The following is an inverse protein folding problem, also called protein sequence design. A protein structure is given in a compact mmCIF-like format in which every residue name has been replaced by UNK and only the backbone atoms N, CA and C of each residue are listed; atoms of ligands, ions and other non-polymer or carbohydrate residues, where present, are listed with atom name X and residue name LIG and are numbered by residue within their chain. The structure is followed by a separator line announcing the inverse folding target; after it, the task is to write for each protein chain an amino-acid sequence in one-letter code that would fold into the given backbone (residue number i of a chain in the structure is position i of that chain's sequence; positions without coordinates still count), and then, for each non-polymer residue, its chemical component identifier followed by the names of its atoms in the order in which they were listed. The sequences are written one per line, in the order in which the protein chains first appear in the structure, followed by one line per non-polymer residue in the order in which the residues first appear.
data_IF_619052402753
#
_entry.id   IF_619052402753
#
_cell.length_a   1.000
_cell.length_b   1.000
_cell.length_c   1.000
_cell.angle_alpha   90.00
_cell.angle_beta   90.00
_cell.angle_gamma   90.00
#
_symmetry.space_group_name_H-M   'P 1'
#
loop_
_entity.id
_entity.type
_entity.pdbx_description
1 polymer ?
#
# COMPACT_ATOMS: atom_id res chain seq x y z
N UNK A 1 -12.68 -16.09 -18.11
CA UNK A 1 -12.06 -14.38 -17.92
C UNK A 1 -11.91 -14.64 -16.74
N UNK A 2 -12.64 -14.92 -15.73
CA UNK A 2 -13.30 -14.56 -14.00
C UNK A 2 -12.13 -15.69 -13.31
N UNK A 3 -11.98 -16.52 -13.71
CA UNK A 3 -11.07 -17.70 -13.13
C UNK A 3 -9.90 -16.80 -13.32
N UNK A 4 -9.09 -16.15 -13.99
CA UNK A 4 -7.85 -15.81 -13.85
C UNK A 4 -7.05 -14.77 -12.58
N UNK A 5 -8.48 -13.94 -12.46
CA UNK A 5 -8.52 -13.00 -11.69
C UNK A 5 -8.42 -13.55 -9.89
N UNK A 6 -8.56 -14.69 -9.94
CA UNK A 6 -8.88 -14.97 -8.65
C UNK A 6 -7.10 -16.01 -8.49
N UNK A 7 -6.26 -16.23 -9.37
CA UNK A 7 -5.44 -16.43 -9.28
C UNK A 7 -3.91 -15.61 -8.89
N UNK A 8 -4.07 -14.40 -9.37
CA UNK A 8 -3.00 -13.11 -9.53
C UNK A 8 -3.22 -12.31 -8.12
N UNK A 9 -4.18 -13.01 -7.24
CA UNK A 9 -3.71 -12.28 -6.14
C UNK A 9 -3.42 -13.44 -5.04
N UNK A 10 -3.20 -14.71 -4.89
CA UNK A 10 -2.57 -15.53 -4.38
C UNK A 10 -1.54 -15.94 -4.30
N UNK A 11 -0.58 -15.29 -5.07
CA UNK A 11 0.61 -14.83 -5.44
C UNK A 11 1.20 -13.83 -5.36
N UNK A 12 1.43 -12.66 -4.75
CA UNK A 12 2.46 -11.22 -4.63
C UNK A 12 2.70 -10.69 -6.13
N UNK A 13 1.74 -9.56 -6.55
CA UNK A 13 2.39 -9.42 -8.01
C UNK A 13 3.13 -9.22 -8.72
N UNK A 14 4.49 -9.55 -8.34
CA UNK A 14 5.73 -9.66 -8.90
C UNK A 14 6.10 -11.35 -9.81
N UNK A 15 5.51 -12.10 -9.15
CA UNK A 15 5.65 -13.63 -10.13
C UNK A 15 4.51 -13.55 -11.05
N UNK A 16 3.44 -12.55 -11.04
CA UNK A 16 2.26 -12.47 -11.86
C UNK A 16 2.77 -11.82 -13.34
N UNK A 17 3.53 -10.57 -12.78
CA UNK A 17 4.25 -10.21 -13.81
C UNK A 17 5.59 -10.42 -14.80
N UNK A 18 5.98 -11.82 -13.92
CA UNK A 18 7.18 -11.90 -14.44
C UNK A 18 6.49 -13.53 -15.28
N UNK A 19 5.80 -13.94 -14.75
CA UNK A 19 5.31 -15.27 -16.03
C UNK A 19 4.87 -14.79 -16.89
N UNK A 20 3.80 -13.15 -16.86
CA UNK A 20 3.49 -12.71 -17.84
C UNK A 20 4.67 -12.29 -19.30
N UNK A 21 5.48 -12.19 -18.33
CA UNK A 21 6.64 -11.63 -19.36
C UNK A 21 7.40 -12.83 -20.18
N UNK A 22 7.14 -14.20 -19.87
CA UNK A 22 7.65 -15.24 -20.63
C UNK A 22 6.50 -15.33 -21.86
N UNK A 23 4.94 -15.08 -20.80
CA UNK A 23 3.49 -15.27 -22.13
C UNK A 23 3.64 -14.17 -23.25
N UNK A 24 4.12 -13.09 -22.90
CA UNK A 24 3.98 -11.98 -24.26
C UNK A 24 5.56 -11.15 -24.95
N UNK A 25 5.20 -11.69 -25.83
CA UNK A 25 6.38 -11.29 -27.01
C UNK A 25 6.48 -9.57 -27.29
N UNK A 26 5.49 -9.20 -26.90
CA UNK A 26 5.96 -7.50 -27.26
C UNK A 26 6.33 -7.56 -25.58
N UNK A 27 6.37 -7.96 -24.70
CA UNK A 27 7.51 -7.40 -23.96
C UNK A 27 8.90 -7.60 -23.64
N UNK A 28 9.11 -9.00 -23.96
CA UNK A 28 10.14 -9.70 -24.41
C UNK A 28 10.94 -8.70 -25.23
N UNK A 29 10.34 -8.30 -26.57
CA UNK A 29 10.63 -7.25 -27.68
C UNK A 29 11.22 -5.76 -26.80
N UNK A 30 10.42 -5.40 -25.80
CA UNK A 30 10.32 -3.86 -25.53
C UNK A 30 11.35 -4.29 -24.31
N UNK A 31 11.94 -5.22 -23.64
CA UNK A 31 12.75 -5.49 -22.97
C UNK A 31 14.46 -5.60 -23.70
N UNK A 32 14.05 -5.90 -25.00
CA UNK A 32 15.12 -5.76 -26.26
C UNK A 32 15.60 -7.32 -26.35
N UNK A 33 14.37 -8.06 -26.05
CA UNK A 33 14.72 -9.77 -26.96
C UNK A 33 14.54 -9.35 -27.97
N UNK A 34 15.62 -10.46 -28.93
CA UNK A 34 15.39 -10.53 -30.37
C UNK A 34 14.55 -11.71 -31.06
N UNK A 35 14.61 -12.72 -29.85
CA UNK A 35 14.02 -14.11 -30.26
C UNK A 35 13.26 -14.35 -28.72
N UNK A 36 12.15 -14.95 -28.99
CA UNK A 36 11.36 -15.15 -28.14
C UNK A 36 11.81 -16.15 -27.05
N UNK A 37 11.86 -15.73 -25.60
CA UNK A 37 12.22 -16.75 -24.74
C UNK A 37 11.01 -17.34 -24.30
N UNK A 38 11.02 -18.80 -23.74
CA UNK A 38 10.30 -19.33 -22.62
C UNK A 38 10.50 -19.18 -21.56
N UNK A 39 12.11 -18.71 -21.05
CA UNK A 39 12.40 -18.35 -19.16
C UNK A 39 12.45 -17.89 -19.02
N UNK A 40 12.36 -17.23 -18.00
CA UNK A 40 12.79 -15.96 -17.10
C UNK A 40 14.50 -15.78 -17.42
N UNK A 41 14.78 -14.62 -17.47
CA UNK A 41 16.16 -14.48 -17.83
C UNK A 41 16.44 -13.67 -16.52
N UNK A 42 15.88 -13.57 -15.47
CA UNK A 42 16.12 -13.07 -14.21
C UNK A 42 15.10 -14.14 -13.35
N UNK A 43 15.98 -15.01 -11.91
CA UNK A 43 15.49 -15.07 -11.09
C UNK A 43 13.88 -14.00 -10.50
N UNK A 44 13.17 -14.66 -9.91
CA UNK A 44 11.62 -13.80 -9.32
C UNK A 44 12.73 -12.98 -8.05
N UNK A 45 13.61 -13.59 -7.45
CA UNK A 45 13.80 -12.89 -5.93
C UNK A 45 14.52 -11.97 -6.42
N UNK A 46 14.94 -11.93 -7.95
CA UNK A 46 15.94 -10.38 -8.18
C UNK A 46 15.60 -9.33 -8.15
N UNK A 47 13.87 -9.08 -8.56
CA UNK A 47 13.34 -7.85 -8.52
C UNK A 47 12.84 -7.58 -6.73
N UNK A 48 13.13 -8.16 -6.04
CA UNK A 48 12.89 -7.91 -4.56
C UNK A 48 14.52 -7.39 -4.19
N UNK A 49 15.44 -8.00 -4.25
CA UNK A 49 17.12 -7.73 -4.03
C UNK A 49 17.36 -6.14 -4.74
N UNK A 50 16.84 -6.40 -6.01
CA UNK A 50 16.99 -4.54 -6.52
C UNK A 50 15.96 -3.46 -5.55
N UNK A 51 14.92 -3.54 -5.24
CA UNK A 51 13.80 -2.66 -4.25
C UNK A 51 14.60 -2.46 -2.85
N UNK A 52 14.91 -3.48 -2.18
CA UNK A 52 16.39 -3.49 -1.38
C UNK A 52 17.57 -2.59 -1.24
N UNK A 53 18.28 -2.57 -2.70
CA UNK A 53 19.47 -1.77 -3.09
C UNK A 53 18.83 -0.53 -3.35
N UNK A 54 17.75 -0.20 -3.97
CA UNK A 54 17.52 1.23 -4.59
C UNK A 54 16.91 1.78 -2.98
N UNK A 55 16.16 0.87 -2.29
CA UNK A 55 15.63 1.76 -1.25
C UNK A 55 14.33 2.82 -1.37
N UNK A 56 13.79 3.70 -0.66
CA UNK A 56 13.12 4.62 -0.76
C UNK A 56 13.74 5.61 -2.17
N UNK A 57 14.73 6.26 -1.41
CA UNK A 57 15.15 7.58 -2.19
C UNK A 57 15.37 7.12 -3.73
N UNK A 58 16.02 5.61 -4.25
CA UNK A 58 16.46 5.13 -5.50
C UNK A 58 14.51 5.09 -6.15
N UNK A 59 13.80 4.74 -5.31
CA UNK A 59 12.70 4.26 -5.64
C UNK A 59 12.09 5.65 -6.72
N UNK A 60 12.12 7.05 -5.89
CA UNK A 60 11.76 8.37 -6.42
C UNK A 60 12.15 8.70 -7.19
N UNK A 61 13.55 7.70 -7.78
CA UNK A 61 14.29 8.51 -9.09
C UNK A 61 13.27 8.37 -10.23
N UNK A 62 12.66 6.92 -10.07
CA UNK A 62 11.54 6.46 -10.94
C UNK A 62 10.25 7.07 -11.26
N UNK A 63 10.05 8.10 -9.81
CA UNK A 63 9.00 8.44 -10.29
C UNK A 63 9.97 10.35 -10.44
N UNK A 64 10.48 10.25 -10.20
CA UNK A 64 10.87 11.68 -10.70
C UNK A 64 10.95 11.73 -12.46
N UNK A 65 11.37 10.86 -12.70
CA UNK A 65 12.02 10.54 -14.33
C UNK A 65 10.44 9.77 -15.02
N UNK A 66 9.13 9.40 -14.63
CA UNK A 66 7.83 9.40 -15.08
C UNK A 66 7.20 10.28 -15.09
N UNK A 67 7.39 11.71 -14.14
CA UNK A 67 7.31 13.37 -14.89
C UNK A 67 7.86 13.82 -15.50
N UNK A 68 9.37 13.53 -15.47
CA UNK A 68 10.05 14.18 -16.57
C UNK A 68 9.24 13.71 -17.92
N UNK A 69 8.99 12.50 -18.32
CA UNK A 69 9.00 11.71 -19.58
C UNK A 69 7.47 12.22 -20.10
N UNK A 70 6.30 12.36 -18.83
CA UNK A 70 5.22 13.06 -19.25
C UNK A 70 5.22 14.34 -19.54
N UNK A 71 6.29 15.31 -19.74
CA UNK A 71 6.54 16.29 -20.03
C UNK A 71 7.13 16.04 -21.40
N UNK A 72 7.98 15.27 -21.83
CA UNK A 72 8.84 15.19 -22.42
C UNK A 72 7.71 14.79 -23.93
N UNK A 73 6.90 13.76 -23.11
CA UNK A 73 5.33 13.18 -24.18
C UNK A 73 4.64 13.87 -24.65
N UNK A 74 4.57 15.39 -24.32
CA UNK A 74 3.52 16.24 -23.88
C UNK A 74 2.34 16.15 -23.51
N UNK A 75 2.09 15.07 -22.87
CA UNK A 75 1.04 14.74 -22.39
C UNK A 75 0.44 15.49 -20.89
N UNK A 76 1.57 16.53 -20.77
CA UNK A 76 1.72 17.36 -19.13
C UNK A 76 2.16 18.48 -19.59
N UNK A 77 1.91 19.81 -19.54
CA UNK A 77 2.44 20.72 -19.28
C UNK A 77 3.62 21.37 -18.38
N UNK A 78 4.61 21.85 -18.15
CA UNK A 78 5.72 22.03 -17.03
C UNK A 78 4.78 23.36 -16.56
N UNK A 79 4.11 24.24 -16.64
CA UNK A 79 3.11 24.95 -16.03
C UNK A 79 2.10 24.59 -15.30
N UNK A 80 2.01 23.04 -15.66
CA UNK A 80 0.43 22.88 -14.93
C UNK A 80 1.67 22.09 -13.55
N UNK A 81 3.01 22.00 -13.08
CA UNK A 81 3.54 21.89 -11.89
C UNK A 81 3.58 23.01 -10.76
N UNK A 82 2.70 23.92 -11.47
CA UNK A 82 2.81 25.37 -10.26
C UNK A 82 1.47 25.23 -9.14
N UNK A 83 0.66 24.12 -9.58
CA UNK A 83 -0.67 24.15 -9.18
C UNK A 83 -0.92 22.73 -8.91
N UNK A 84 -1.09 22.39 -7.47
CA UNK A 84 -1.36 20.99 -7.24
C UNK A 84 -2.73 20.92 -6.29
N UNK A 85 -2.70 19.47 -6.31
CA UNK A 85 -3.72 18.99 -5.21
C UNK A 85 -3.49 17.89 -4.37
N UNK A 86 -3.32 18.07 -2.79
CA UNK A 86 -2.77 17.45 -2.04
C UNK A 86 -4.18 16.12 -1.21
N UNK A 87 -4.05 14.80 -1.63
CA UNK A 87 -5.19 14.37 -0.71
C UNK A 87 -4.58 13.83 0.38
N UNK A 88 -5.26 12.50 1.72
CA UNK A 88 -4.45 11.67 1.89
C UNK A 88 -5.36 10.43 1.69
N UNK A 89 -5.00 8.90 1.77
CA UNK A 89 -5.37 8.01 1.81
C UNK A 89 -5.02 6.73 2.53
N UNK A 90 -5.62 5.59 2.74
CA UNK A 90 -5.00 4.95 3.36
C UNK A 90 -4.42 3.63 2.23
N UNK A 91 -3.02 3.48 2.21
CA UNK A 91 -2.48 1.92 1.54
C UNK A 91 -2.54 0.76 2.66
N UNK A 92 -3.19 -0.08 2.31
CA UNK A 92 -4.21 -1.08 2.95
C UNK A 92 -2.93 -2.09 2.86
N UNK A 93 -2.09 -2.83 3.91
CA UNK A 93 -1.74 -3.87 3.59
C UNK A 93 -1.99 -4.98 3.81
N UNK A 94 -1.50 -6.32 2.52
CA UNK A 94 -2.06 -7.56 2.37
C UNK A 94 -2.19 -8.54 3.91
N UNK A 95 -3.35 -8.37 4.49
CA UNK A 95 -2.99 -9.53 5.99
C UNK A 95 -4.81 -9.47 6.00
N UNK A 96 -4.70 -10.48 6.61
CA UNK A 96 -6.27 -11.05 7.04
C UNK A 96 -7.25 -9.98 8.05
N UNK A 97 -8.23 -9.63 7.98
CA UNK A 97 -8.82 -9.09 8.87
C UNK A 97 -8.31 -9.39 10.22
N UNK A 98 -7.92 -8.45 11.00
CA UNK A 98 -7.08 -8.41 12.31
C UNK A 98 -8.36 -8.94 13.12
N UNK A 99 -8.56 -10.01 13.98
CA UNK A 99 -9.50 -10.39 15.19
C UNK A 99 -8.31 -10.93 16.49
N UNK A 100 -8.83 -10.65 17.73
CA UNK A 100 -7.75 -10.97 18.81
C UNK A 100 -7.40 -12.40 18.77
N UNK A 101 -8.79 -13.27 18.45
CA UNK A 101 -8.51 -14.91 18.42
C UNK A 101 -7.85 -15.55 17.62
N UNK A 102 -7.87 -14.84 16.20
CA UNK A 102 -6.67 -15.12 14.81
C UNK A 102 -5.41 -14.79 14.91
N UNK A 103 -5.32 -13.64 16.04
CA UNK A 103 -3.59 -13.66 16.13
C UNK A 103 -3.21 -14.36 17.41
N UNK A 104 -4.12 -14.71 18.34
CA UNK A 104 -3.77 -15.18 19.12
C UNK A 104 -3.29 -16.87 18.78
N UNK A 105 -4.32 -17.52 17.90
CA UNK A 105 -4.11 -19.06 17.67
C UNK A 105 -2.88 -18.96 16.72
N UNK A 106 -2.54 -18.13 15.40
CA UNK A 106 -1.39 -17.64 14.21
C UNK A 106 -0.22 -17.47 15.43
N UNK A 107 0.29 -16.49 16.59
CA UNK A 107 1.37 -16.37 16.93
C UNK A 107 1.70 -17.94 17.89
N UNK A 108 0.67 -18.96 18.11
CA UNK A 108 0.65 -20.29 19.13
C UNK A 108 1.36 -20.70 18.03
N UNK A 109 0.65 -20.99 16.74
CA UNK A 109 1.35 -21.05 15.13
C UNK A 109 2.96 -20.93 15.16
N UNK A 110 3.12 -20.17 14.95
CA UNK A 110 4.32 -19.70 15.28
C UNK A 110 5.58 -20.19 15.51
N UNK A 111 5.52 -19.68 16.86
CA UNK A 111 6.23 -20.72 18.27
C UNK A 111 6.12 -22.17 18.30
N UNK A 112 5.21 -22.70 17.81
CA UNK A 112 5.20 -24.16 18.00
C UNK A 112 5.77 -24.48 17.24
N UNK A 113 5.31 -24.22 15.54
CA UNK A 113 6.42 -24.37 14.50
C UNK A 113 7.71 -24.01 14.75
N UNK A 114 8.30 -23.22 15.17
CA UNK A 114 9.71 -22.51 15.46
C UNK A 114 10.02 -23.96 16.28
N UNK A 115 9.45 -23.70 17.47
CA UNK A 115 9.88 -24.77 18.27
C UNK A 115 10.32 -26.34 17.92
N UNK A 116 9.26 -26.47 16.73
CA UNK A 116 9.81 -28.01 16.28
C UNK A 116 10.62 -28.03 15.73
N UNK A 117 11.22 -26.55 14.35
CA UNK A 117 12.01 -26.90 13.87
C UNK A 117 13.47 -26.68 14.58
N UNK A 118 13.55 -26.00 15.33
CA UNK A 118 14.56 -25.66 16.34
C UNK A 118 15.43 -26.83 17.15
N UNK A 119 13.99 -28.06 17.22
CA UNK A 119 14.51 -28.94 18.53
C UNK A 119 13.75 -28.95 20.00
N UNK A 120 13.18 -27.76 20.05
CA UNK A 120 12.54 -27.32 21.73
C UNK A 120 11.94 -28.05 21.65
N UNK A 121 11.62 -28.65 22.64
CA UNK A 121 10.53 -29.39 23.31
C UNK A 121 9.83 -28.69 23.96
N UNK A 122 8.03 -28.41 23.82
CA UNK A 122 7.34 -28.24 24.49
C UNK A 122 6.12 -28.80 25.28
N UNK A 123 6.00 -28.59 26.29
CA UNK A 123 5.17 -29.25 27.44
C UNK A 123 3.81 -29.63 26.78
N UNK A 124 3.34 -28.69 26.22
CA UNK A 124 2.12 -28.52 25.21
C UNK A 124 2.07 -27.80 24.11
N UNK A 125 1.56 -28.72 23.03
CA UNK A 125 1.85 -27.66 21.65
C UNK A 125 0.19 -26.74 21.12
N UNK A 126 -1.44 -27.48 21.74
CA UNK A 126 -2.04 -27.19 21.69
C UNK A 126 -2.58 -27.35 20.27
N UNK A 127 -1.56 -28.26 19.80
CA UNK A 127 -1.90 -27.82 18.14
C UNK A 127 -3.23 -28.47 17.76
N UNK A 128 -4.08 -29.42 17.92
CA UNK A 128 -5.58 -29.62 17.94
C UNK A 128 -6.90 -28.89 18.52
N UNK A 129 -6.57 -28.15 19.68
CA UNK A 129 -6.92 -27.09 20.84
C UNK A 129 -7.16 -25.72 20.39
N UNK A 130 -6.29 -24.92 19.70
CA UNK A 130 -6.18 -23.78 19.04
C UNK A 130 -7.12 -23.31 17.73
N UNK A 131 -7.31 -24.54 17.19
CA UNK A 131 -8.27 -24.40 15.66
C UNK A 131 -9.52 -24.48 16.06
N UNK A 132 -9.89 -25.81 17.19
CA UNK A 132 -11.16 -26.10 17.76
C UNK A 132 -11.51 -24.90 18.25
N UNK A 133 -10.84 -23.53 19.13
CA UNK A 133 -11.58 -23.05 19.98
C UNK A 133 -11.64 -21.69 18.81
N UNK A 134 -10.20 -21.34 17.84
CA UNK A 134 -11.06 -20.85 16.65
C UNK A 134 -12.08 -20.68 15.96
N UNK A 135 -12.40 -21.90 15.95
CA UNK A 135 -13.79 -22.17 14.72
C UNK A 135 -14.64 -22.44 15.83
N UNK A 136 -14.76 -22.53 17.21
CA UNK A 136 -16.18 -22.29 17.86
C UNK A 136 -16.15 -20.67 17.99
N UNK A 137 -14.93 -19.94 18.28
CA UNK A 137 -15.27 -18.10 18.31
C UNK A 137 -15.81 -17.36 17.16
N UNK A 138 -15.96 -18.18 16.34
CA UNK A 138 -15.87 -17.83 15.10
C UNK A 138 -17.58 -18.10 14.67
N UNK A 139 -18.10 -19.16 14.88
CA UNK A 139 -19.42 -19.92 15.38
C UNK A 139 -19.98 -18.72 16.62
N UNK A 140 -19.78 -18.63 17.65
CA UNK A 140 -20.16 -17.69 18.67
C UNK A 140 -20.32 -15.86 18.31
N UNK A 141 -19.30 -15.96 17.31
CA UNK A 141 -19.54 -14.51 16.43
C UNK A 141 -20.59 -14.20 15.66
N UNK A 142 -20.36 -15.54 14.60
CA UNK A 142 -21.84 -15.27 13.68
C UNK A 142 -23.03 -15.20 14.40
N UNK A 143 -23.17 -16.27 15.41
CA UNK A 143 -24.23 -16.32 16.22
C UNK A 143 -24.56 -15.44 16.83
N UNK A 144 -24.33 -13.87 17.12
CA UNK A 144 -24.06 -13.11 17.96
C UNK A 144 -24.09 -13.34 19.62
N UNK A 145 -23.73 -14.55 19.75
CA UNK A 145 -22.98 -14.86 21.37
C UNK A 145 -22.32 -14.27 21.75
N UNK A 146 -22.00 -13.21 22.44
CA UNK A 146 -20.87 -12.37 22.57
C UNK A 146 -20.34 -12.99 24.23
N UNK A 147 -21.01 -13.40 25.14
CA UNK A 147 -20.52 -14.04 26.21
C UNK A 147 -19.58 -14.72 25.81
N UNK A 148 -20.20 -15.99 25.38
CA UNK A 148 -19.46 -17.10 24.71
C UNK A 148 -18.26 -17.32 24.09
N UNK A 149 -18.16 -15.97 23.19
CA UNK A 149 -17.15 -15.51 22.01
C UNK A 149 -15.78 -14.73 22.67
N UNK A 150 -15.97 -13.97 23.57
CA UNK A 150 -15.23 -13.96 24.79
C UNK A 150 -14.84 -14.88 25.62
N UNK A 151 -15.34 -15.35 26.24
CA UNK A 151 -14.73 -16.71 27.21
C UNK A 151 -13.64 -17.70 25.94
N UNK A 152 -14.45 -17.47 24.66
CA UNK A 152 -13.47 -18.82 23.87
C UNK A 152 -12.22 -17.46 23.83
N UNK A 153 -12.09 -16.29 23.18
CA UNK A 153 -11.19 -15.70 23.31
C UNK A 153 -10.09 -15.78 24.33
N UNK A 154 -10.59 -15.78 25.67
CA UNK A 154 -9.98 -15.62 26.55
C UNK A 154 -8.87 -17.06 26.73
N UNK A 155 -9.54 -18.07 26.39
CA UNK A 155 -9.55 -19.58 26.42
C UNK A 155 -7.93 -19.39 25.35
N UNK A 156 -7.92 -18.98 24.31
CA UNK A 156 -7.10 -18.83 23.32
C UNK A 156 -5.96 -17.73 23.92
N UNK A 157 -6.03 -16.81 24.68
CA UNK A 157 -5.12 -15.71 25.27
C UNK A 157 -4.24 -16.96 26.48
N UNK A 158 -4.86 -17.59 26.89
CA UNK A 158 -4.30 -18.72 27.92
C UNK A 158 -3.62 -19.66 27.11
N UNK A 159 -4.08 -20.16 26.42
CA UNK A 159 -2.78 -21.22 25.85
C UNK A 159 -1.77 -20.66 25.13
N UNK A 160 -2.11 -19.88 24.39
CA UNK A 160 -0.73 -19.29 24.19
C UNK A 160 -0.14 -18.87 24.84
N UNK A 161 -0.70 -18.04 25.89
CA UNK A 161 0.22 -17.02 27.26
C UNK A 161 1.14 -18.91 27.84
N UNK A 162 0.18 -19.97 27.91
CA UNK A 162 1.21 -21.24 28.11
C UNK A 162 2.42 -21.54 27.28
N UNK A 163 2.17 -21.78 25.86
CA UNK A 163 3.41 -22.05 25.17
C UNK A 163 4.12 -21.14 25.35
N UNK A 164 3.83 -19.30 26.22
CA UNK A 164 4.78 -18.54 25.85
C UNK A 164 6.00 -18.90 26.99
N UNK A 165 5.42 -18.90 28.25
CA UNK A 165 6.32 -18.87 29.35
C UNK A 165 6.68 -20.47 29.51
N UNK A 166 6.20 -21.60 28.62
CA UNK A 166 6.89 -22.44 28.77
C UNK A 166 8.22 -22.70 28.05
N UNK A 167 8.62 -21.92 26.72
CA UNK A 167 9.78 -21.48 25.80
C UNK A 167 10.45 -20.39 26.83
N UNK A 168 9.35 -19.12 27.20
CA UNK A 168 10.32 -18.69 28.05
C UNK A 168 11.31 -19.32 29.02
N UNK A 169 11.07 -20.33 29.55
CA UNK A 169 11.72 -21.32 30.84
C UNK A 169 13.21 -21.82 29.82
N UNK A 170 12.77 -22.33 28.77
CA UNK A 170 13.51 -22.83 28.05
C UNK A 170 14.48 -22.61 27.50
N UNK A 171 14.26 -21.65 27.30
CA UNK A 171 15.12 -20.69 25.74
C UNK A 171 16.78 -20.81 26.45
N UNK A 172 16.65 -19.94 27.56
CA UNK A 172 18.22 -19.68 28.15
C UNK A 172 18.81 -20.78 28.28
N UNK A 173 18.59 -22.13 28.11
CA UNK A 173 19.05 -23.22 28.52
C UNK A 173 19.74 -23.85 26.70
N UNK A 174 19.06 -22.72 25.93
CA UNK A 174 19.23 -23.29 24.55
C UNK A 174 20.59 -22.23 23.87
N UNK A 175 21.15 -22.76 22.97
CA UNK A 175 22.44 -22.66 22.13
C UNK A 175 22.18 -21.09 21.78
N UNK A 176 22.68 -19.56 21.59
CA UNK A 176 22.89 -18.46 21.19
C UNK A 176 21.70 -18.42 19.92
N UNK A 177 21.98 -19.14 18.59
CA UNK A 177 21.37 -19.55 17.78
C UNK A 177 20.49 -19.84 17.55
N UNK A 178 20.13 -20.45 18.70
CA UNK A 178 18.04 -20.84 18.86
C UNK A 178 17.51 -19.66 19.51
N UNK A 179 18.46 -18.94 20.26
CA UNK A 179 17.76 -17.76 21.29
C UNK A 179 17.56 -16.63 20.59
N UNK A 180 18.22 -16.47 19.18
CA UNK A 180 18.08 -15.74 18.06
C UNK A 180 16.73 -15.77 17.51
N UNK A 181 17.06 -17.01 16.64
CA UNK A 181 15.76 -17.17 16.24
C UNK A 181 14.13 -17.26 17.37
N UNK A 182 14.05 -17.39 18.09
CA UNK A 182 13.14 -17.11 18.93
C UNK A 182 13.03 -15.25 19.17
N UNK A 183 13.88 -14.50 19.37
CA UNK A 183 13.89 -13.27 20.22
C UNK A 183 12.74 -11.89 19.60
N UNK A 184 12.75 -12.05 18.05
CA UNK A 184 11.23 -11.45 17.82
C UNK A 184 9.86 -12.40 17.48
N UNK A 185 9.95 -13.73 17.22
CA UNK A 185 8.39 -13.88 17.89
C UNK A 185 8.22 -13.94 19.58
N UNK A 186 8.63 -13.99 19.86
CA UNK A 186 8.71 -14.15 21.47
C UNK A 186 8.36 -12.27 22.04
N UNK A 187 8.89 -11.49 21.78
CA UNK A 187 8.44 -10.04 22.42
C UNK A 187 7.27 -9.80 21.36
N UNK A 188 6.81 -10.32 19.71
CA UNK A 188 5.80 -9.94 19.19
C UNK A 188 4.51 -10.55 20.35
N UNK A 189 4.43 -12.10 20.67
CA UNK A 189 3.53 -12.47 21.35
C UNK A 189 3.51 -11.81 22.59
N UNK A 190 4.56 -11.64 23.23
CA UNK A 190 4.51 -10.27 24.53
C UNK A 190 3.62 -9.67 23.93
N UNK A 191 3.91 -8.44 23.37
CA UNK A 191 3.48 -7.12 22.72
C UNK A 191 1.70 -7.72 22.63
N UNK A 192 1.66 -9.02 22.28
CA UNK A 192 0.11 -9.12 21.94
C UNK A 192 -0.69 -9.80 23.11
N UNK A 193 -0.02 -10.34 23.77
CA UNK A 193 -0.80 -10.87 25.22
C UNK A 193 -0.86 -9.09 26.19
N UNK A 194 -0.02 -8.35 26.56
CA UNK A 194 -0.30 -7.62 26.86
C UNK A 194 -1.18 -6.87 26.41
N UNK A 195 -0.67 -6.34 25.33
CA UNK A 195 -2.15 -5.07 24.77
C UNK A 195 -3.44 -5.31 25.29
N UNK A 196 -4.22 -4.10 25.49
CA UNK A 196 -5.39 -3.85 26.05
C UNK A 196 -6.14 -3.68 24.52
N UNK A 197 -7.86 -3.36 24.59
CA UNK A 197 -8.68 -3.09 24.14
C UNK A 197 -8.41 -1.55 23.23
N UNK A 198 -7.64 -0.58 24.61
CA UNK A 198 -7.86 1.07 23.61
C UNK A 198 -6.47 1.13 23.75
N UNK A 199 -5.56 0.14 23.57
CA UNK A 199 -4.43 0.61 23.39
C UNK A 199 -4.36 1.19 22.12
N UNK A 200 -3.22 2.08 21.54
CA UNK A 200 -3.03 3.37 20.74
C UNK A 200 -1.82 2.42 19.72
N UNK A 201 -0.89 1.82 20.15
CA UNK A 201 -0.14 1.08 19.47
C UNK A 201 -0.48 -0.37 19.44
N UNK A 202 -1.36 -0.98 18.63
CA UNK A 202 -1.76 -2.30 18.76
C UNK A 202 -1.41 -3.48 17.44
N UNK A 203 -0.93 -4.11 18.09
CA UNK A 203 -0.33 -5.11 16.80
C UNK A 203 -1.41 -6.06 16.10
N UNK A 204 -2.02 -5.60 14.70
CA UNK A 204 -2.84 -6.03 13.84
C UNK A 204 -2.36 -7.01 12.76
N UNK A 205 -0.78 -7.25 12.79
CA UNK A 205 -0.40 -8.31 12.09
C UNK A 205 0.56 -9.02 12.60
N UNK A 206 1.07 -10.66 13.05
CA UNK A 206 2.65 -11.14 13.17
C UNK A 206 3.79 -11.11 12.09
N UNK A 207 3.24 -10.76 11.18
CA UNK A 207 4.39 -10.53 9.65
C UNK A 207 4.74 -9.07 9.25
N UNK A 208 3.76 -8.33 9.87
CA UNK A 208 3.77 -6.54 9.57
C UNK A 208 3.64 -6.14 10.49
N UNK A 209 4.18 -6.00 11.98
CA UNK A 209 4.68 -4.98 13.04
C UNK A 209 4.01 -3.69 13.33
N UNK A 210 4.19 -3.37 11.74
CA UNK A 210 3.92 -2.13 11.41
C UNK A 210 2.69 -1.12 10.77
N UNK A 211 1.92 -2.34 10.59
CA UNK A 211 0.73 -1.95 10.66
C UNK A 211 -0.57 -1.26 11.70
N UNK A 212 -0.97 0.15 11.18
CA UNK A 212 -1.86 0.94 11.69
C UNK A 212 -3.74 0.49 11.86
N UNK A 213 -4.52 0.85 12.16
CA UNK A 213 -5.57 0.89 12.75
C UNK A 213 -6.01 2.12 12.09
N UNK A 214 -6.41 2.38 10.79
CA UNK A 214 -7.24 3.91 10.72
C UNK A 214 -8.68 4.14 10.34
N UNK A 215 -9.35 4.89 11.23
CA UNK A 215 -10.52 5.24 11.03
C UNK A 215 -10.95 6.08 10.34
N UNK A 216 -11.74 6.12 9.08
CA UNK A 216 -12.31 6.55 7.97
C UNK A 216 -13.66 7.15 8.33
N UNK A 217 -14.03 7.05 9.31
CA UNK A 217 -15.53 7.23 9.33
C UNK A 217 -17.03 7.08 8.08
N UNK A 218 -16.23 6.03 7.19
CA UNK A 218 -17.15 5.73 6.44
C UNK A 218 -17.81 4.60 6.97
N UNK A 219 -19.22 4.65 6.59
CA UNK A 219 -19.59 3.65 6.88
C UNK A 219 -19.93 2.24 6.32
N UNK A 220 -19.68 1.92 4.90
CA UNK A 220 -19.46 0.43 4.65
C UNK A 220 -17.93 -0.11 5.40
N UNK A 221 -17.13 0.27 5.53
CA UNK A 221 -15.58 0.36 6.03
C UNK A 221 -14.99 1.49 6.72
N UNK A 222 -15.22 0.82 8.35
CA UNK A 222 -15.41 2.15 9.34
C UNK A 222 -13.42 1.97 9.80
N UNK A 223 -12.87 0.67 9.38
CA UNK A 223 -11.14 0.99 9.77
C UNK A 223 -10.68 0.00 8.43
N UNK A 224 -9.30 0.82 7.98
CA UNK A 224 -8.60 -0.04 7.67
C UNK A 224 -7.29 -0.49 7.87
N UNK A 225 -6.53 -1.20 7.64
CA UNK A 225 -5.30 -1.82 8.21
C UNK A 225 -4.38 -1.24 7.43
N UNK A 226 -2.96 -0.60 7.31
CA UNK A 226 -2.28 -0.37 6.68
C UNK A 226 -1.09 1.34 7.41
N UNK A 227 -0.59 1.73 6.62
CA UNK A 227 -0.03 3.38 6.81
C UNK A 227 -1.12 4.04 5.53
N UNK A 228 -1.09 5.37 6.30
CA UNK A 228 -1.34 6.82 5.98
C UNK A 228 -0.88 7.23 4.86
N UNK A 229 -1.02 7.46 3.47
CA UNK A 229 -0.29 7.97 2.43
C UNK A 229 -0.82 9.41 2.22
N UNK A 230 0.44 10.40 1.77
CA UNK A 230 -0.19 11.75 1.23
C UNK A 230 0.00 11.07 -0.37
N UNK A 231 -0.60 11.73 -1.08
CA UNK A 231 -0.66 11.84 -2.97
C UNK A 231 -0.63 12.71 -3.59
N UNK A 232 0.23 13.52 -4.29
CA UNK A 232 0.49 14.70 -4.71
C UNK A 232 -0.02 14.76 -6.17
N UNK A 233 -0.89 15.70 -6.97
CA UNK A 233 -1.42 15.55 -8.12
C UNK A 233 -1.29 16.95 -8.76
N UNK A 234 -1.18 17.47 -10.02
CA UNK A 234 -0.67 18.26 -10.97
C UNK A 234 -2.63 18.62 -10.90
N UNK A 235 -3.24 19.60 -10.22
CA UNK A 235 -4.50 20.29 -10.94
C UNK A 235 -5.36 20.12 -11.90
N UNK A 236 -4.66 20.62 -13.30
CA UNK A 236 -5.03 20.28 -14.54
C UNK A 236 -4.61 19.20 -14.85
N UNK A 237 -3.99 18.29 -15.09
CA UNK A 237 -3.33 17.28 -16.10
C UNK A 237 -3.73 15.68 -14.78
N UNK A 238 -4.06 15.58 -13.82
CA UNK A 238 -3.89 14.78 -12.47
C UNK A 238 -2.70 13.63 -12.72
N UNK A 239 -1.39 14.41 -13.09
CA UNK A 239 -0.29 14.03 -13.33
C UNK A 239 -0.14 13.75 -11.53
N UNK A 240 0.94 12.68 -10.92
CA UNK A 240 1.06 12.20 -9.92
C UNK A 240 2.93 12.88 -9.85
N UNK A 241 2.85 14.13 -8.78
CA UNK A 241 4.01 14.64 -8.70
C UNK A 241 4.59 14.81 -7.08
N UNK A 242 4.18 14.10 -6.12
CA UNK A 242 4.21 13.02 -5.15
C UNK A 242 3.62 11.94 -4.76
N UNK A 243 3.99 11.10 -3.59
CA UNK A 243 3.30 10.01 -3.28
C UNK A 243 4.66 9.80 -1.96
N UNK A 244 3.85 9.75 -0.73
CA UNK A 244 4.44 9.50 0.46
C UNK A 244 3.89 8.64 1.46
N UNK A 245 4.97 7.91 1.73
CA UNK A 245 3.85 7.23 3.27
C UNK A 245 4.55 7.69 4.24
N UNK A 246 3.35 7.68 5.41
CA UNK A 246 3.22 8.92 6.92
C UNK A 246 2.50 7.93 7.46
N UNK A 247 3.96 7.10 8.64
CA UNK A 247 4.05 6.72 9.43
C UNK A 247 3.22 7.27 10.94
N UNK A 248 2.60 6.22 12.16
CA UNK A 248 1.99 7.26 12.78
C UNK A 248 0.70 8.33 12.73
N UNK A 249 -0.01 7.58 11.43
CA UNK A 249 -1.60 8.48 10.93
C UNK A 249 -1.68 9.91 11.76
N UNK A 250 -0.99 10.76 11.15
CA UNK A 250 -0.56 12.02 11.77
C UNK A 250 -1.57 12.64 10.88
N UNK A 251 -1.91 14.11 11.91
CA UNK A 251 -3.03 14.69 11.34
C UNK A 251 -2.54 15.42 9.91
N UNK A 252 -3.38 15.46 9.09
CA UNK A 252 -2.78 15.89 7.63
C UNK A 252 -2.77 17.43 7.58
N UNK A 253 -3.28 18.57 8.15
CA UNK A 253 -2.34 19.97 8.30
C UNK A 253 -1.05 19.28 8.68
N UNK A 254 -0.82 18.66 9.39
CA UNK A 254 0.92 18.70 9.51
C UNK A 254 1.91 18.14 8.33
N UNK A 255 1.19 17.13 7.77
CA UNK A 255 2.25 16.78 6.32
C UNK A 255 2.11 17.17 5.40
N UNK A 256 1.40 18.41 5.08
CA UNK A 256 1.56 19.61 4.07
C UNK A 256 2.62 19.60 3.46
N UNK A 257 3.63 20.21 4.37
CA UNK A 257 5.04 21.12 4.20
C UNK A 257 5.73 19.57 3.62
N UNK A 258 5.84 18.53 4.08
CA UNK A 258 6.43 17.30 3.87
C UNK A 258 6.17 17.13 1.95
N UNK A 259 4.35 17.06 2.46
CA UNK A 259 4.06 16.48 0.91
C UNK A 259 4.95 17.48 0.05
N UNK A 260 4.68 19.08 -0.21
CA UNK A 260 5.49 19.90 -1.06
C UNK A 260 6.59 20.35 -1.10
N UNK A 261 7.16 19.56 0.17
CA UNK A 261 9.05 19.98 0.02
C UNK A 261 8.98 18.22 -0.90
N UNK A 262 8.34 17.38 -1.09
CA UNK A 262 8.72 16.18 -2.03
C UNK A 262 8.45 16.71 -3.38
N UNK A 263 7.27 17.54 -3.56
CA UNK A 263 6.97 17.35 -5.04
C UNK A 263 8.04 18.80 -5.57
N UNK A 264 8.50 19.47 -4.70
CA UNK A 264 9.87 20.78 -5.13
C UNK A 264 10.98 19.86 -5.53
N UNK A 265 11.42 18.45 -4.83
CA UNK A 265 12.59 17.84 -4.99
C UNK A 265 12.42 17.37 -6.20
N UNK A 266 11.34 16.54 -6.57
CA UNK A 266 10.97 15.39 -7.59
C UNK A 266 10.53 16.13 -9.29
N UNK A 267 10.50 17.77 -8.90
CA UNK A 267 9.89 18.50 -10.26
C UNK A 267 10.88 19.54 -9.93
N UNK A 268 11.79 19.83 -9.31
CA UNK A 268 12.79 21.12 -9.48
C UNK A 268 11.81 22.43 -9.24
N UNK A 269 10.19 22.43 -8.68
CA UNK A 269 9.39 23.64 -8.82
C UNK A 269 9.18 23.45 -7.73
N UNK A 270 8.66 24.88 -7.14
CA UNK A 270 8.14 24.89 -5.94
C UNK A 270 6.61 25.11 -6.56
N UNK A 271 5.30 24.58 -5.90
CA UNK A 271 4.15 25.18 -6.14
C UNK A 271 3.86 26.56 -6.06
N UNK A 272 3.19 27.38 -6.81
CA UNK A 272 2.71 28.44 -6.03
C UNK A 272 1.40 28.00 -5.70
N UNK A 273 0.16 27.19 -6.13
CA UNK A 273 -1.08 27.30 -4.92
C UNK A 273 -1.49 25.24 -5.00
N UNK A 274 -1.44 25.35 -3.85
CA UNK A 274 -2.19 23.63 -3.58
C UNK A 274 -3.63 23.87 -2.85
N UNK A 275 -4.07 23.09 -3.17
CA UNK A 275 -5.75 22.36 -3.00
C UNK A 275 -6.01 21.52 -2.47
N UNK A 276 -6.20 21.82 -1.31
CA UNK A 276 -6.76 20.89 0.04
C UNK A 276 -7.86 20.61 0.40
N UNK A 277 -8.12 19.21 1.16
CA UNK A 277 -9.48 18.96 2.00
C UNK A 277 -9.79 20.44 3.38
N UNK A 278 -10.66 19.93 3.88
CA UNK A 278 -10.94 20.41 5.08
C UNK A 278 -10.19 20.01 6.25
N UNK A 279 -9.91 18.43 6.05
CA UNK A 279 -8.52 18.08 7.09
C UNK A 279 -7.40 18.53 7.23
N UNK A 280 -6.89 19.49 6.32
CA UNK A 280 -6.08 20.32 6.63
C UNK A 280 -5.85 21.90 7.14
N UNK A 281 -7.07 22.09 7.94
CA UNK A 281 -7.01 23.21 8.73
C UNK A 281 -5.86 22.75 9.36
N UNK A 282 -5.06 24.16 9.44
CA UNK A 282 -3.94 24.42 10.99
C UNK A 282 -3.14 24.09 9.99
N UNK A 283 -2.39 23.84 9.13
CA UNK A 283 -1.43 23.94 8.21
C UNK A 283 -0.45 24.84 8.48
N UNK A 284 0.91 24.68 8.32
CA UNK A 284 2.03 25.51 8.61
C UNK A 284 2.97 26.09 7.49
N UNK A 285 2.13 25.77 6.45
CA UNK A 285 2.48 26.68 5.23
C UNK A 285 2.30 27.21 4.89
N UNK A 286 3.28 28.54 4.53
CA UNK A 286 3.22 29.61 4.56
C UNK A 286 3.49 30.53 3.27
N UNK A 287 4.72 29.87 2.75
CA UNK A 287 5.23 30.05 1.35
C UNK A 287 4.47 29.30 -0.10
N UNK A 288 3.37 29.18 -0.33
CA UNK A 288 2.41 28.76 -0.69
C UNK A 288 0.97 29.12 -0.53
N UNK A 289 0.20 29.44 -2.01
CA UNK A 289 -1.39 29.61 -1.60
C UNK A 289 -2.21 28.27 -1.41
N UNK A 290 -2.33 28.30 -0.25
CA UNK A 290 -2.78 27.22 -0.12
C UNK A 290 -4.79 27.15 0.32
N UNK A 291 -5.32 26.54 -0.64
CA UNK A 291 -7.15 26.49 -0.51
C UNK A 291 -7.54 25.33 -0.16
N UNK A 292 -8.27 25.31 0.94
CA UNK A 292 -9.52 24.34 1.27
C UNK A 292 -10.48 24.28 0.83
N UNK A 293 -11.02 22.94 0.66
CA UNK A 293 -12.67 22.91 0.10
C UNK A 293 -13.25 23.60 0.70
N UNK A 294 -14.45 24.30 0.30
CA UNK A 294 -15.53 25.10 0.84
C UNK A 294 -15.30 26.55 0.99
N UNK A 295 -14.11 26.84 0.92
CA UNK A 295 -13.33 28.10 1.20
C UNK A 295 -14.50 29.13 0.09
N UNK A 296 -14.54 30.03 0.87
CA UNK A 296 -15.39 30.91 0.22
C UNK A 296 -14.93 32.39 0.33
N UNK A 297 -13.77 33.07 1.54
CA UNK A 297 -13.12 33.82 1.63
C UNK A 297 -12.23 34.11 0.81
N UNK A 298 -11.59 35.18 -0.32
CA UNK A 298 -10.00 35.25 -0.53
C UNK A 298 -10.55 34.28 -2.33
N UNK A 299 -11.31 34.23 -2.72
CA UNK A 299 -11.25 32.77 -3.81
C UNK A 299 -11.99 33.33 -4.47
N UNK A 300 -10.88 34.20 -6.56
CA UNK A 300 -11.41 34.39 -7.34
C UNK A 300 -12.36 33.08 -8.10
N UNK A 301 -13.13 33.82 -9.38
CA UNK A 301 -13.63 32.28 -10.38
C UNK A 301 -13.11 31.60 -10.63
N UNK A 302 -11.62 32.05 -11.33
CA UNK A 302 -10.17 31.03 -11.12
C UNK A 302 -10.64 30.24 -10.37
N UNK A 303 -10.06 30.27 -9.07
CA UNK A 303 -9.47 29.98 -8.18
C UNK A 303 -10.88 28.68 -7.97
N UNK A 304 -11.88 29.32 -7.77
CA UNK A 304 -14.00 28.00 -8.02
C UNK A 304 -13.37 27.15 -8.88
N UNK A 305 -12.49 27.63 -9.99
CA UNK A 305 -12.54 26.50 -10.80
C UNK A 305 -11.83 25.14 -10.81
N UNK A 306 -10.37 25.65 -9.91
CA UNK A 306 -9.27 25.10 -9.35
C UNK A 306 -10.09 24.58 -8.06
N UNK A 307 -10.78 24.95 -7.44
CA UNK A 307 -10.95 24.16 -6.36
C UNK A 307 -12.01 23.14 -6.97
N UNK A 308 -12.89 23.37 -7.84
CA UNK A 308 -13.64 21.96 -7.89
C UNK A 308 -13.21 21.13 -8.93
N UNK A 309 -11.96 21.70 -9.43
CA UNK A 309 -11.20 20.33 -9.69
C UNK A 309 -10.70 19.24 -8.66
N UNK A 310 -10.30 19.90 -7.50
CA UNK A 310 -9.63 19.25 -6.44
C UNK A 310 -10.19 17.88 -6.25
N UNK A 311 -11.23 17.54 -6.66
CA UNK A 311 -12.24 16.26 -6.31
C UNK A 311 -11.67 15.01 -7.87
N UNK A 312 -10.93 15.41 -8.73
CA UNK A 312 -9.93 14.83 -9.98
C UNK A 312 -9.19 14.24 -9.39
N UNK A 313 -8.70 14.04 -7.91
CA UNK A 313 -7.54 13.24 -7.18
C UNK A 313 -8.23 11.87 -6.85
N UNK A 314 -9.68 12.18 -6.65
CA UNK A 314 -10.33 10.76 -5.78
C UNK A 314 -10.28 9.48 -6.87
N UNK A 315 -10.52 9.80 -8.44
CA UNK A 315 -10.91 8.93 -9.39
C UNK A 315 -9.00 8.73 -9.53
N UNK A 316 -8.31 8.86 -9.17
CA UNK A 316 -6.70 8.47 -9.45
C UNK A 316 -6.18 8.29 -8.28
N UNK A 317 -6.48 8.46 -6.92
CA UNK A 317 -6.28 7.46 -5.75
C UNK A 317 -7.09 6.01 -6.08
N UNK A 318 -8.62 5.96 -6.29
CA UNK A 318 -9.51 4.68 -6.85
C UNK A 318 -8.64 3.90 -7.59
N UNK A 319 -7.91 4.82 -8.98
CA UNK A 319 -7.09 3.87 -10.26
C UNK A 319 -5.42 2.66 -9.16
N UNK A 320 -4.89 3.97 -8.70
CA UNK A 320 -3.83 3.26 -8.04
C UNK A 320 -4.33 2.67 -7.26
N UNK A 321 -5.41 2.41 -6.42
CA UNK A 321 -5.76 1.12 -5.01
C UNK A 321 -6.44 -0.09 -6.17
N UNK A 322 -7.04 0.30 -6.90
CA UNK A 322 -7.68 -0.78 -7.73
C UNK A 322 -6.53 -1.49 -8.43
N UNK A 323 -5.69 -0.88 -9.55
CA UNK A 323 -4.80 -0.97 -10.18
C UNK A 323 -3.21 -1.08 -10.36
N UNK A 324 -2.86 0.03 -9.14
CA UNK A 324 -1.46 0.04 -9.13
C UNK A 324 -1.47 -0.49 -7.61
N UNK A 325 -2.37 -1.43 -6.80
CA UNK A 325 -1.45 -2.31 -5.71
C UNK A 325 -1.55 -1.35 -4.39
N UNK A 326 -2.34 0.40 -4.31
CA UNK A 326 -2.18 0.73 -3.10
C UNK A 326 -3.35 0.49 -2.40
N UNK A 327 -4.18 -0.39 -2.93
CA UNK A 327 -5.27 -1.05 -1.72
C UNK A 327 -4.75 -2.25 -1.70
N UNK A 328 -3.56 -2.73 -1.86
CA UNK A 328 -3.19 -4.21 -1.17
C UNK A 328 -1.95 -3.88 -1.78
N UNK A 329 -0.80 -3.53 -0.53
CA UNK A 329 0.32 -3.91 -0.61
C UNK A 329 1.09 -5.31 0.20
N UNK A 330 2.06 -5.32 -0.28
CA UNK A 330 2.75 -7.15 -0.15
C UNK A 330 4.35 -7.09 0.52
N UNK A 331 4.64 -5.62 0.17
CA UNK A 331 5.99 -5.28 0.88
C UNK A 331 5.88 -5.02 2.12
N UNK A 332 6.95 -5.46 2.90
CA UNK A 332 7.18 -5.53 4.47
C UNK A 332 8.29 -5.05 4.30
N UNK A 333 7.44 -4.35 5.90
CA UNK A 333 8.29 -3.24 6.65
C UNK A 333 7.94 -1.94 6.39
N UNK A 334 8.11 -0.82 7.15
CA UNK A 334 7.85 0.81 6.43
C UNK A 334 8.61 1.20 5.44
N UNK A 335 9.67 0.50 5.42
CA UNK A 335 10.43 1.18 3.69
C UNK A 335 9.71 0.15 2.70
N UNK A 336 9.02 -0.94 2.67
CA UNK A 336 7.94 -1.55 1.58
C UNK A 336 6.70 -0.67 1.76
N UNK A 337 6.35 0.25 2.49
CA UNK A 337 5.12 0.85 2.64
C UNK A 337 5.84 2.16 1.74
N UNK A 338 7.13 2.80 2.44
CA UNK A 338 7.34 3.52 1.69
C UNK A 338 7.37 3.52 -0.04
N UNK A 339 8.12 2.33 -0.62
CA UNK A 339 8.45 2.22 -1.74
C UNK A 339 7.03 1.88 -2.71
N UNK A 340 6.06 1.32 -2.34
CA UNK A 340 4.57 0.64 -2.79
C UNK A 340 3.69 2.06 -3.41
N UNK A 341 4.33 3.21 -2.54
CA UNK A 341 3.18 4.38 -2.98
C UNK A 341 4.04 5.19 -3.64
N UNK A 342 5.19 5.05 -3.64
CA UNK A 342 6.17 5.86 -5.04
C UNK A 342 6.04 5.13 -6.34
N UNK A 343 5.78 3.37 -5.99
CA UNK A 343 5.65 2.83 -7.49
C UNK A 343 4.30 3.23 -7.75
N UNK A 344 3.56 2.70 -6.96
CA UNK A 344 1.62 2.88 -7.82
C UNK A 344 1.73 4.63 -8.61
N UNK A 345 2.41 5.59 -7.76
CA UNK A 345 2.50 6.99 -8.45
C UNK A 345 3.22 6.95 -9.44
N UNK A 346 4.46 6.22 -9.53
CA UNK A 346 4.61 6.34 -11.09
C UNK A 346 4.10 5.56 -12.21
N UNK A 347 3.92 4.07 -11.67
CA UNK A 347 2.76 3.25 -12.54
C UNK A 347 1.60 3.93 -12.97
N UNK A 348 0.79 5.24 -12.23
CA UNK A 348 -0.19 6.00 -13.04
C UNK A 348 0.51 6.56 -13.34
N UNK A 349 1.29 7.64 -13.67
CA UNK A 349 2.06 8.54 -14.61
C UNK A 349 1.90 7.66 -15.76
N UNK A 350 3.00 6.49 -15.78
CA UNK A 350 3.17 5.78 -17.19
C UNK A 350 1.87 5.50 -17.75
N UNK A 351 0.79 5.65 -17.03
CA UNK A 351 -0.54 4.71 -17.57
C UNK A 351 -1.22 6.10 -18.23
N UNK A 352 -1.36 7.44 -17.58
CA UNK A 352 -1.33 8.66 -18.20
C UNK A 352 -0.86 9.55 -19.71
N UNK A 353 0.65 8.85 -19.42
CA UNK A 353 1.68 8.56 -20.50
C UNK A 353 1.12 8.31 -21.72
N UNK A 354 0.97 6.61 -21.62
CA UNK A 354 0.06 5.81 -22.18
C UNK A 354 -1.23 6.03 -23.15
N UNK A 355 -2.07 6.42 -22.20
CA UNK A 355 -3.38 6.89 -22.68
C UNK A 355 -3.34 8.44 -23.48
N UNK A 356 -2.31 9.42 -23.25
CA UNK A 356 -2.08 9.92 -24.11
C UNK A 356 -1.64 9.83 -25.42
N UNK A 357 -0.44 8.83 -25.46
CA UNK A 357 -0.19 8.36 -26.85
C UNK A 357 -1.04 7.13 -27.91
N UNK A 358 -1.83 6.61 -26.96
CA UNK A 358 -2.99 6.43 -27.49
C UNK A 358 -4.14 7.11 -28.35
N UNK A 359 -4.25 8.38 -27.77
CA UNK A 359 -5.31 8.87 -28.10
C UNK A 359 -4.52 9.80 -29.28
N UNK A 360 -3.27 10.10 -29.48
CA UNK A 360 -2.40 10.94 -30.21
C UNK A 360 -2.44 9.71 -31.61
N UNK A 361 -2.22 8.64 -31.16
CA UNK A 361 -1.82 7.38 -32.67
C UNK A 361 -3.32 7.12 -33.27
N UNK A 362 -4.58 7.47 -32.45
CA UNK A 362 -6.27 7.75 -33.07
C UNK A 362 -6.70 8.56 -33.89
N UNK A 363 -5.51 9.74 -33.70
CA UNK A 363 -5.72 11.11 -34.57
C UNK A 363 -5.10 10.74 -35.53
N UNK A 364 -4.10 10.45 -35.78
CA UNK A 364 -2.95 10.20 -36.59
C UNK A 364 -3.59 8.89 -37.73
N UNK A 365 -4.12 7.92 -37.13
CA UNK A 365 -4.77 6.75 -37.76
C UNK A 365 -5.70 7.51 -38.75
N UNK A 366 -6.96 8.37 -37.66
CA UNK A 366 -7.83 8.98 -38.53
C UNK A 366 -7.67 10.11 -39.58
N UNK A 367 -6.61 10.55 -39.44
CA UNK A 367 -6.29 11.01 -40.82
C UNK A 367 -6.03 10.38 -42.04
N UNK A 368 -5.32 9.42 -41.89
CA UNK A 368 -4.91 8.60 -43.09
C UNK A 368 -5.99 7.58 -43.73
N UNK A 369 -6.50 7.05 -42.32
CA UNK A 369 -7.99 6.39 -42.65
C UNK A 369 -9.35 6.92 -43.58
N UNK A 370 -9.61 8.82 -43.04
CA UNK A 370 -10.84 9.76 -43.31
C UNK A 370 -10.47 9.70 -44.71
N UNK A 371 -9.39 9.48 -45.49
CA UNK A 371 -8.80 9.87 -46.97
C UNK A 371 -9.50 8.65 -47.89
N UNK A 372 -10.05 7.65 -46.99
CA UNK A 372 -9.94 6.00 -48.02
C UNK A 372 -11.23 5.46 -47.97
N UNK A 373 -12.50 6.60 -47.20
CA UNK A 373 -13.81 5.73 -47.53
C UNK A 373 -14.64 6.91 -48.28
N UNK A 374 -15.05 6.44 -49.49
CA UNK A 374 -16.10 6.88 -49.36
C UNK A 374 -17.24 6.39 -49.14
N UNK A 375 -18.32 7.41 -48.60
CA UNK A 375 -19.44 6.51 -48.06
C UNK A 375 -20.47 6.89 -49.07
N UNK A 376 -20.46 5.32 -49.54
CA UNK A 376 -21.49 5.25 -50.87
C UNK A 376 -22.89 5.21 -50.19
N UNK A 377 -24.06 5.78 -50.61
CA UNK A 377 -25.12 5.91 -50.41
C UNK A 377 -25.94 5.04 -49.59
#
# INVERSE_FOLDING_TARGET
MVTFRREATRWGGLIVAEQRWVENPYWQYFCGETYFQHELPVNPSSLTRWRQRLGDEGVEILLSASIEAAIHAKAVKARDLKRVIVDSTVQEKAIAFPTDSKLYNRARERLVRLAKAQGVPLRQSYVRVGPRLLFKNNRYGHARQMKRQRRTISKLKTVLGRVYRDLERRLPEQPASVQDAFREPMALTKRLLDQQRHDKNKLYALHAAEVECIAKGKVPKRYEFGVKVSITTTNRSNLVVGAQSLPGNPYDGHTLRIALKQVERLTGQRPERCYVDLGYRGHDVTDVEVYKARQKRGVTQAIRRELKRRNAIEPIIGHMKNDGLLGRNYLKGAEGDAINVILCGAGQNLRLILNHLRIYYRRIESMFIGSSLPISP
#
